data_IF_459818977668
#
_entry.id   IF_459818977668
#
_cell.length_a   1.000
_cell.length_b   1.000
_cell.length_c   1.000
_cell.angle_alpha   90.00
_cell.angle_beta   90.00
_cell.angle_gamma   90.00
#
_symmetry.space_group_name_H-M   'P 1'
#
loop_
_entity.id
_entity.type
_entity.pdbx_description
1 polymer ?
#
# COMPACT_ATOMS: atom_id res chain seq x y z
N UNK A 1 -22.59 -26.70 22.84
CA UNK A 1 -22.70 -28.05 22.90
C UNK A 1 -21.30 -28.42 22.97
N UNK A 2 -20.58 -29.78 23.41
CA UNK A 2 -19.31 -29.65 23.80
C UNK A 2 -18.30 -30.73 22.47
N UNK A 3 -17.68 -29.80 21.95
CA UNK A 3 -17.11 -30.82 20.54
C UNK A 3 -15.72 -31.48 21.34
N UNK A 4 -15.63 -31.59 22.76
CA UNK A 4 -14.80 -31.97 23.00
C UNK A 4 -14.92 -33.42 23.44
N UNK A 5 -15.97 -34.13 23.08
CA UNK A 5 -16.72 -35.32 23.43
C UNK A 5 -16.36 -36.48 22.24
N UNK A 6 -16.19 -35.91 20.71
CA UNK A 6 -16.17 -36.91 19.78
C UNK A 6 -14.69 -37.02 19.27
N UNK A 7 -13.61 -36.27 19.46
CA UNK A 7 -12.50 -36.76 19.16
C UNK A 7 -11.38 -37.52 19.47
N UNK A 8 -11.70 -38.63 20.30
CA UNK A 8 -10.66 -39.68 20.59
C UNK A 8 -10.37 -40.98 19.47
N UNK A 9 -11.12 -40.70 18.41
CA UNK A 9 -10.83 -41.75 18.00
C UNK A 9 -10.88 -41.17 15.73
N UNK A 10 -9.82 -40.63 15.72
CA UNK A 10 -9.64 -40.40 14.34
C UNK A 10 -8.22 -40.26 14.05
N UNK A 11 -7.30 -40.94 13.48
CA UNK A 11 -5.78 -40.96 12.97
C UNK A 11 -5.52 -40.61 12.01
N UNK A 12 -6.74 -39.50 11.74
CA UNK A 12 -6.49 -38.91 10.40
C UNK A 12 -5.92 -37.61 10.32
N UNK A 13 -4.67 -36.84 9.70
CA UNK A 13 -4.65 -34.94 10.05
C UNK A 13 -6.03 -34.49 9.50
N UNK A 14 -6.82 -34.11 10.50
CA UNK A 14 -8.10 -33.69 10.31
C UNK A 14 -7.50 -32.09 11.24
N UNK A 15 -7.39 -30.80 10.36
CA UNK A 15 -6.90 -29.61 10.60
C UNK A 15 -8.47 -29.02 10.75
N UNK A 16 -8.56 -29.08 12.48
CA UNK A 16 -10.07 -28.12 13.12
C UNK A 16 -9.49 -26.86 12.64
N UNK A 17 -10.45 -26.28 11.82
CA UNK A 17 -11.13 -24.42 11.77
C UNK A 17 -11.54 -23.82 12.92
N UNK A 18 -11.57 -23.81 13.86
CA UNK A 18 -12.83 -23.36 14.48
C UNK A 18 -13.46 -21.86 14.01
N UNK A 19 -14.45 -21.75 13.47
CA UNK A 19 -15.03 -20.40 13.44
C UNK A 19 -15.73 -19.74 14.26
N UNK A 20 -16.11 -18.33 15.24
CA UNK A 20 -17.04 -18.38 15.96
C UNK A 20 -17.88 -17.36 14.79
N UNK A 21 -19.47 -17.27 15.61
CA UNK A 21 -20.55 -16.36 14.37
C UNK A 21 -20.08 -14.87 14.69
N UNK A 22 -19.59 -14.22 15.72
CA UNK A 22 -18.83 -13.12 15.54
C UNK A 22 -17.18 -13.16 14.92
N UNK A 23 -16.94 -11.32 13.84
CA UNK A 23 -15.79 -11.37 13.34
C UNK A 23 -14.69 -11.10 14.59
N UNK A 24 -14.19 -11.69 14.33
CA UNK A 24 -12.27 -11.42 15.22
C UNK A 24 -11.87 -9.89 15.48
N UNK A 25 -11.86 -9.46 16.31
CA UNK A 25 -11.00 -8.08 15.85
C UNK A 25 -9.60 -7.86 15.57
N UNK A 26 -9.68 -7.24 15.14
CA UNK A 26 -7.54 -6.77 14.12
C UNK A 26 -6.84 -5.53 15.15
N UNK A 27 -7.65 -5.25 15.47
CA UNK A 27 -6.81 -3.77 15.99
C UNK A 27 -6.12 -4.46 18.06
N UNK A 28 -4.99 -4.41 17.95
CA UNK A 28 -3.94 -4.85 19.06
C UNK A 28 -4.75 -6.41 19.45
N UNK A 29 -4.79 -6.66 18.68
CA UNK A 29 -4.95 -7.96 19.08
C UNK A 29 -3.75 -9.33 18.19
N UNK A 30 -2.99 -9.68 19.36
CA UNK A 30 -1.32 -10.25 19.09
C UNK A 30 -1.44 -11.52 18.51
N UNK A 31 -3.05 -12.62 18.82
CA UNK A 31 -3.08 -13.81 18.00
C UNK A 31 -3.57 -14.02 17.06
N UNK A 32 -3.65 -12.62 16.08
CA UNK A 32 -4.94 -12.39 14.87
C UNK A 32 -4.12 -13.12 13.74
N UNK A 33 -2.37 -12.54 13.64
CA UNK A 33 -1.74 -12.88 12.30
C UNK A 33 -1.20 -13.94 12.60
N UNK A 34 -0.50 -14.54 14.29
CA UNK A 34 -0.07 -16.00 14.03
C UNK A 34 -1.23 -16.80 14.22
N UNK A 35 -2.57 -16.93 14.26
CA UNK A 35 -3.35 -17.70 14.04
C UNK A 35 -3.86 -18.03 13.06
N UNK A 36 -3.62 -16.90 11.83
CA UNK A 36 -4.19 -16.62 10.33
C UNK A 36 -3.20 -17.58 9.71
N UNK A 37 -1.59 -17.20 9.81
CA UNK A 37 -0.69 -17.63 9.29
C UNK A 37 0.46 -18.66 10.23
N UNK A 38 0.01 -20.04 10.46
CA UNK A 38 0.72 -20.83 11.66
C UNK A 38 1.76 -20.93 10.74
N UNK A 39 2.22 -21.27 9.56
CA UNK A 39 3.80 -21.71 8.63
C UNK A 39 4.42 -20.41 8.66
N UNK A 40 4.22 -19.25 8.80
CA UNK A 40 4.59 -17.96 9.33
C UNK A 40 5.03 -17.96 10.80
N UNK A 41 4.43 -18.14 11.58
CA UNK A 41 4.30 -18.44 13.11
C UNK A 41 4.43 -19.43 14.02
N UNK A 42 5.26 -20.25 13.54
CA UNK A 42 5.21 -21.69 13.77
C UNK A 42 4.58 -21.73 15.60
N UNK A 43 4.93 -21.27 16.31
CA UNK A 43 4.96 -21.06 17.53
C UNK A 43 3.92 -20.11 18.30
N UNK A 44 2.91 -19.60 16.94
CA UNK A 44 2.27 -18.50 18.06
C UNK A 44 2.24 -17.59 18.57
N UNK A 45 3.49 -17.12 18.35
CA UNK A 45 4.06 -15.71 18.72
C UNK A 45 4.65 -14.86 18.11
N UNK A 46 4.58 -13.72 18.33
CA UNK A 46 5.14 -12.50 17.60
C UNK A 46 4.54 -12.00 17.19
N UNK A 47 2.93 -11.62 17.61
CA UNK A 47 2.02 -11.16 16.54
C UNK A 47 2.63 -9.02 16.72
N UNK A 48 1.55 -8.72 16.32
CA UNK A 48 1.74 -7.28 15.61
C UNK A 48 0.74 -6.58 17.34
N UNK A 49 0.81 -5.61 17.09
CA UNK A 49 0.38 -4.46 18.29
C UNK A 49 0.28 -4.75 19.88
N UNK A 50 1.50 -6.00 19.66
CA UNK A 50 1.05 -5.85 21.51
C UNK A 50 1.32 -4.50 22.40
N UNK A 51 0.91 -4.24 23.33
CA UNK A 51 0.71 -3.09 23.97
C UNK A 51 1.92 -3.53 25.09
N UNK A 52 2.25 -4.61 25.50
CA UNK A 52 3.08 -5.03 26.42
C UNK A 52 4.81 -4.84 26.26
N UNK A 53 4.73 -4.44 24.91
CA UNK A 53 6.03 -3.88 24.94
C UNK A 53 6.62 -2.92 25.20
N UNK A 54 6.93 -2.83 25.72
CA UNK A 54 8.42 -1.62 26.18
C UNK A 54 8.62 -0.09 24.94
N UNK A 55 8.26 -0.39 24.04
CA UNK A 55 8.79 0.25 22.50
C UNK A 55 7.75 0.23 21.91
N UNK A 56 6.49 1.16 21.96
CA UNK A 56 5.43 0.83 20.64
C UNK A 56 6.00 0.61 19.17
N UNK A 57 5.06 -0.33 18.64
CA UNK A 57 5.48 -0.12 17.48
C UNK A 57 4.69 -0.16 16.56
N UNK A 58 3.85 0.56 15.54
CA UNK A 58 2.85 0.86 14.45
C UNK A 58 2.64 -0.56 13.78
N UNK A 59 1.70 -0.95 13.84
CA UNK A 59 1.00 -2.29 12.83
C UNK A 59 1.97 -1.44 11.47
N UNK A 60 1.91 -0.57 10.80
CA UNK A 60 3.01 -0.48 9.68
C UNK A 60 4.15 -0.89 9.49
N UNK A 61 4.93 -0.20 10.65
CA UNK A 61 6.10 -0.81 11.02
C UNK A 61 6.48 -2.11 10.85
N UNK A 62 5.61 -2.63 11.78
CA UNK A 62 5.68 -3.77 12.12
C UNK A 62 6.06 -4.83 11.04
N UNK A 63 4.34 -4.96 9.96
CA UNK A 63 4.21 -5.51 9.03
C UNK A 63 5.84 -5.32 7.79
N UNK A 64 6.38 -4.14 8.21
CA UNK A 64 7.60 -3.38 7.04
C UNK A 64 8.23 -4.34 7.69
N UNK A 65 8.65 -4.42 8.94
CA UNK A 65 9.88 -5.20 9.35
C UNK A 65 9.68 -7.07 9.30
N UNK A 66 8.15 -7.60 9.18
CA UNK A 66 8.24 -8.69 8.93
C UNK A 66 8.38 -9.05 7.23
N UNK A 67 7.55 -7.87 6.02
CA UNK A 67 8.63 -8.60 4.80
C UNK A 67 10.10 -7.88 4.90
N UNK A 68 10.68 -7.12 5.94
CA UNK A 68 12.10 -7.37 5.09
C UNK A 68 12.43 -8.56 6.28
N UNK A 69 12.06 -9.78 6.68
CA UNK A 69 12.69 -10.12 7.33
C UNK A 69 13.46 -11.36 6.94
N UNK A 70 14.61 -11.29 7.13
CA UNK A 70 16.14 -12.47 6.57
C UNK A 70 16.11 -13.37 5.65
N UNK A 71 14.79 -14.29 6.05
CA UNK A 71 14.84 -15.75 5.43
C UNK A 71 13.59 -15.23 4.34
N UNK A 72 12.86 -14.17 3.92
CA UNK A 72 11.67 -13.69 2.84
C UNK A 72 10.53 -14.73 2.87
N UNK A 73 10.29 -15.17 3.94
CA UNK A 73 9.50 -16.02 4.05
C UNK A 73 8.02 -15.13 3.92
N UNK A 74 7.83 -14.10 4.59
CA UNK A 74 6.85 -13.19 4.47
C UNK A 74 6.78 -12.57 3.29
N UNK A 75 7.63 -12.59 2.40
CA UNK A 75 7.30 -11.36 0.85
C UNK A 75 6.82 -12.22 0.21
N UNK A 76 7.01 -13.74 0.89
CA UNK A 76 7.13 -14.81 -0.35
C UNK A 76 5.63 -15.28 -0.06
N UNK A 77 4.94 -14.87 0.64
CA UNK A 77 3.62 -15.06 0.62
C UNK A 77 2.45 -14.19 0.83
N UNK A 78 2.31 -14.07 -0.58
CA UNK A 78 1.16 -13.32 -1.30
C UNK A 78 -0.03 -12.67 -0.54
N UNK A 79 -0.47 -13.84 0.11
CA UNK A 79 -1.64 -13.61 0.95
C UNK A 79 -1.31 -13.21 2.09
N UNK A 80 -0.15 -13.17 2.86
CA UNK A 80 -0.03 -12.34 4.10
C UNK A 80 0.11 -10.87 3.67
N UNK A 81 1.08 -10.56 2.25
CA UNK A 81 0.70 -9.29 2.05
C UNK A 81 -0.30 -8.86 1.58
N UNK A 82 -1.44 -9.64 0.81
CA UNK A 82 -2.75 -9.26 0.79
C UNK A 82 -3.45 -8.80 1.65
N UNK A 83 -4.00 -9.60 2.92
CA UNK A 83 -4.61 -9.40 3.87
C UNK A 83 -4.03 -8.57 4.59
N UNK A 84 -2.57 -8.15 4.86
CA UNK A 84 -2.03 -7.55 5.93
C UNK A 84 -2.15 -5.68 5.51
N UNK A 85 -2.09 -5.80 4.08
CA UNK A 85 -2.52 -4.62 3.23
C UNK A 85 -3.86 -4.14 3.19
N UNK A 86 -4.53 -4.70 3.15
CA UNK A 86 -5.92 -4.62 3.55
C UNK A 86 -6.35 -4.14 4.62
N UNK A 87 -5.90 -4.70 5.89
CA UNK A 87 -5.82 -4.35 6.94
C UNK A 87 -5.57 -2.91 6.91
N UNK A 88 -4.49 -2.61 7.00
CA UNK A 88 -3.86 -1.56 6.48
C UNK A 88 -4.86 -0.28 5.82
N UNK A 89 -5.59 -0.09 4.69
CA UNK A 89 -6.18 0.23 4.19
C UNK A 89 -7.55 0.34 4.77
N UNK A 90 -8.08 -0.69 5.31
CA UNK A 90 -9.31 -0.50 5.86
C UNK A 90 -9.17 0.35 7.41
N UNK A 91 -7.96 0.35 7.77
CA UNK A 91 -7.64 1.05 9.18
C UNK A 91 -7.72 2.51 8.61
N UNK A 92 -7.27 2.83 7.77
CA UNK A 92 -6.80 4.02 7.02
C UNK A 92 -8.24 4.88 6.98
N UNK A 93 -9.51 4.14 6.41
CA UNK A 93 -10.49 4.25 5.95
C UNK A 93 -11.74 4.43 7.22
N UNK A 94 -11.34 3.71 7.99
CA UNK A 94 -12.25 3.76 9.44
C UNK A 94 -11.05 5.12 10.54
N UNK A 95 -10.13 5.38 10.22
CA UNK A 95 -9.96 6.30 10.80
C UNK A 95 -10.42 7.60 10.49
N UNK A 96 -10.66 7.95 8.71
CA UNK A 96 -10.52 9.04 8.15
C UNK A 96 -12.29 9.32 8.27
N UNK A 97 -13.05 8.52 8.46
CA UNK A 97 -14.30 8.05 8.40
C UNK A 97 -14.66 8.92 10.02
N UNK A 98 -14.10 7.84 11.17
CA UNK A 98 -14.25 8.51 12.55
C UNK A 98 -13.76 9.96 12.56
N UNK A 99 -12.91 10.88 12.01
CA UNK A 99 -12.46 12.03 12.07
C UNK A 99 -13.71 12.83 11.35
N UNK A 100 -14.22 12.24 10.36
CA UNK A 100 -14.91 12.90 9.50
C UNK A 100 -16.52 13.18 10.06
N UNK A 101 -17.24 12.35 10.51
CA UNK A 101 -18.17 11.72 11.56
C UNK A 101 -17.70 12.68 12.44
N UNK A 102 -16.47 13.03 13.06
CA UNK A 102 -16.46 13.82 13.98
C UNK A 102 -16.71 15.44 13.78
N UNK A 103 -16.99 15.81 12.79
CA UNK A 103 -16.90 17.05 12.25
C UNK A 103 -18.44 17.80 12.24
N UNK A 104 -18.64 18.98 13.17
CA UNK A 104 -19.59 19.67 13.35
C UNK A 104 -20.85 19.76 12.44
N UNK A 105 -20.42 20.02 10.98
CA UNK A 105 -20.99 19.87 10.13
C UNK A 105 -21.46 18.56 9.00
N UNK A 106 -21.03 17.36 9.87
CA UNK A 106 -21.65 16.09 9.53
C UNK A 106 -23.00 15.86 9.69
N UNK A 107 -23.07 16.20 11.13
CA UNK A 107 -24.94 16.09 11.66
C UNK A 107 -25.99 16.24 10.36
N UNK A 108 -25.81 17.79 9.99
CA UNK A 108 -26.92 18.33 9.07
C UNK A 108 -26.75 17.36 7.37
N UNK A 109 -25.45 16.49 6.73
CA UNK A 109 -25.21 15.77 6.02
C UNK A 109 -25.70 14.28 6.41
N UNK A 110 -25.57 14.03 7.68
CA UNK A 110 -26.14 12.44 8.01
C UNK A 110 -27.63 12.55 7.79
N UNK A 111 -28.33 13.61 8.22
CA UNK A 111 -29.72 13.82 7.46
C UNK A 111 -30.20 13.38 6.20
N UNK A 112 -29.53 14.48 5.36
CA UNK A 112 -29.62 14.05 4.12
C UNK A 112 -29.30 12.50 3.49
N UNK A 113 -27.96 12.05 4.23
CA UNK A 113 -27.56 10.54 3.70
C UNK A 113 -28.38 9.35 3.47
N UNK A 114 -29.12 9.50 5.44
CA UNK A 114 -30.19 8.66 5.79
C UNK A 114 -31.91 8.64 4.92
N UNK A 115 -32.12 9.94 4.22
CA UNK A 115 -32.67 10.00 3.39
C UNK A 115 -32.97 9.54 1.87
N UNK A 116 -31.57 9.32 1.71
CA UNK A 116 -31.07 8.22 0.71
C UNK A 116 -31.65 6.98 0.32
N UNK A 117 -32.42 6.56 -0.82
CA UNK A 117 -33.10 6.03 -0.98
C UNK A 117 -32.15 4.28 -2.25
N UNK A 118 -32.29 2.97 -2.16
CA UNK A 118 -31.81 2.25 -2.79
C UNK A 118 -31.89 2.58 -4.24
N UNK A 119 -32.85 3.12 -4.56
CA UNK A 119 -33.48 3.25 -5.74
C UNK A 119 -32.97 4.46 -6.43
N UNK A 120 -32.67 5.77 -5.30
CA UNK A 120 -31.80 6.61 -5.74
C UNK A 120 -30.37 6.32 -6.32
N UNK A 121 -29.58 5.60 -5.64
CA UNK A 121 -28.28 5.11 -5.44
C UNK A 121 -27.95 4.48 -7.29
N UNK A 122 -29.22 3.68 -7.07
CA UNK A 122 -29.20 2.32 -7.57
C UNK A 122 -29.21 3.34 -9.42
N UNK A 123 -30.21 4.28 -9.31
CA UNK A 123 -30.51 5.27 -10.64
C UNK A 123 -29.02 6.05 -11.23
N UNK A 124 -28.56 6.47 -9.60
CA UNK A 124 -26.80 7.69 -10.12
C UNK A 124 -25.81 6.01 -10.46
N UNK A 125 -26.07 5.09 -10.13
CA UNK A 125 -24.71 4.19 -10.86
C UNK A 125 -24.75 4.15 -11.69
N UNK A 126 -26.65 3.88 -12.38
CA UNK A 126 -27.00 3.18 -13.84
C UNK A 126 -26.18 4.35 -14.67
N UNK A 127 -26.26 5.58 -14.18
CA UNK A 127 -26.17 7.30 -14.72
C UNK A 127 -24.65 7.29 -15.03
N UNK A 128 -23.65 6.75 -14.03
CA UNK A 128 -22.04 7.29 -13.92
C UNK A 128 -21.69 5.90 -14.59
N UNK A 129 -22.28 4.42 -14.87
CA UNK A 129 -22.12 3.57 -15.66
C UNK A 129 -22.17 4.06 -17.26
N UNK A 130 -23.38 4.53 -17.63
CA UNK A 130 -23.50 5.18 -18.83
C UNK A 130 -23.34 5.85 -19.65
N UNK A 131 -22.15 6.69 -18.77
CA UNK A 131 -21.20 7.90 -19.10
C UNK A 131 -22.32 9.35 -19.73
N UNK A 132 -23.75 9.50 -19.03
CA UNK A 132 -24.91 9.94 -19.67
C UNK A 132 -24.36 11.63 -19.34
N UNK A 133 -24.28 12.33 -20.34
CA UNK A 133 -23.86 13.85 -19.80
C UNK A 133 -25.19 15.00 -19.37
N UNK A 134 -26.09 14.09 -18.79
CA UNK A 134 -27.11 15.05 -18.03
C UNK A 134 -26.92 13.92 -17.05
N UNK A 135 -26.26 14.32 -16.02
CA UNK A 135 -25.37 14.19 -14.22
C UNK A 135 -26.85 14.92 -13.76
N UNK A 136 -27.88 14.83 -13.64
CA UNK A 136 -28.91 14.87 -12.46
C UNK A 136 -28.54 14.69 -11.29
N UNK A 137 -27.59 14.99 -10.50
CA UNK A 137 -27.19 14.22 -9.50
C UNK A 137 -28.30 14.80 -8.34
N UNK A 138 -28.82 13.92 -7.68
CA UNK A 138 -29.48 14.22 -6.48
C UNK A 138 -28.63 15.66 -5.57
N UNK A 139 -28.64 16.28 -4.40
CA UNK A 139 -28.07 17.28 -3.85
C UNK A 139 -27.58 16.00 -2.39
N UNK A 140 -29.03 15.12 -2.47
CA UNK A 140 -28.09 14.44 -1.36
C UNK A 140 -27.04 13.32 -1.74
N UNK A 141 -27.56 12.79 -2.62
CA UNK A 141 -26.13 12.12 -3.25
C UNK A 141 -25.06 12.45 -3.53
N UNK A 142 -24.50 13.75 -4.11
CA UNK A 142 -23.60 14.99 -4.03
C UNK A 142 -23.00 14.86 -2.86
N UNK A 143 -23.70 14.84 -1.51
CA UNK A 143 -23.34 15.24 -0.58
C UNK A 143 -22.74 14.10 -0.09
N UNK A 144 -23.33 12.75 -0.27
CA UNK A 144 -22.43 11.51 -0.19
C UNK A 144 -21.59 11.06 -1.21
N UNK A 145 -21.33 11.25 -1.98
CA UNK A 145 -20.39 11.13 -2.88
C UNK A 145 -18.96 11.96 -2.57
N UNK A 146 -19.38 13.24 -2.32
CA UNK A 146 -18.14 13.89 -1.30
C UNK A 146 -17.87 14.03 -0.30
N UNK A 147 -18.44 13.32 0.72
CA UNK A 147 -17.80 12.60 2.00
C UNK A 147 -16.96 11.20 1.30
N UNK A 148 -17.83 10.57 0.86
CA UNK A 148 -16.88 9.10 -0.15
C UNK A 148 -15.87 9.63 -0.73
N UNK A 149 -15.59 10.69 -1.00
CA UNK A 149 -14.27 11.46 -2.01
C UNK A 149 -13.38 11.65 -0.41
N UNK A 150 -13.54 12.43 -0.14
CA UNK A 150 -12.96 12.89 1.20
C UNK A 150 -12.49 11.60 1.79
N UNK A 151 -12.82 10.28 2.24
CA UNK A 151 -12.48 9.07 2.45
C UNK A 151 -11.76 8.42 1.78
N UNK A 152 -11.89 8.82 0.80
CA UNK A 152 -11.27 7.89 -0.84
C UNK A 152 -10.09 8.74 -0.65
N UNK A 153 -9.64 9.79 -0.94
CA UNK A 153 -8.20 10.65 -1.13
C UNK A 153 -6.97 10.12 0.07
N UNK A 154 -7.36 9.76 1.23
CA UNK A 154 -6.43 9.08 2.38
C UNK A 154 -6.03 7.73 1.65
N UNK A 155 -7.02 6.70 1.31
CA UNK A 155 -6.85 5.51 0.72
C UNK A 155 -5.61 5.43 -0.31
N UNK A 156 -4.59 4.61 -0.09
CA UNK A 156 -2.77 4.97 -0.78
C UNK A 156 -3.55 4.46 -2.13
N UNK A 157 -3.52 4.56 -3.42
CA UNK A 157 -3.83 4.37 -4.67
C UNK A 157 -4.95 4.60 -5.22
N UNK A 158 -6.13 5.16 -4.30
CA UNK A 158 -7.30 5.11 -4.89
C UNK A 158 -7.35 6.60 -5.95
N UNK A 159 -8.64 6.60 -6.65
CA UNK A 159 -8.92 7.35 -7.52
C UNK A 159 -8.84 9.25 -6.88
N UNK A 160 -9.08 8.87 -6.12
CA UNK A 160 -9.21 10.30 -5.12
C UNK A 160 -7.55 10.77 -4.74
N UNK A 161 -6.89 9.79 -4.59
CA UNK A 161 -5.64 10.09 -3.78
C UNK A 161 -4.58 10.52 -4.88
N UNK A 162 -4.77 9.92 -6.38
CA UNK A 162 -4.19 10.40 -7.36
C UNK A 162 -4.82 11.50 -8.17
N UNK A 163 -6.02 12.09 -8.17
CA UNK A 163 -6.43 13.39 -8.02
C UNK A 163 -5.97 14.43 -7.19
N UNK A 164 -5.29 14.32 -5.97
CA UNK A 164 -4.94 15.01 -5.29
C UNK A 164 -3.35 15.42 -5.69
N UNK A 165 -2.96 14.17 -6.15
CA UNK A 165 -1.34 14.93 -6.32
C UNK A 165 -1.29 15.86 -8.03
N UNK A 166 -2.34 15.63 -8.57
CA UNK A 166 -3.10 16.44 -9.29
C UNK A 166 -3.19 18.13 -9.04
N UNK A 167 -3.55 18.28 -7.81
CA UNK A 167 -3.73 19.52 -7.47
C UNK A 167 -2.45 19.92 -6.51
N UNK A 168 -1.53 18.84 -5.81
CA UNK A 168 -0.43 19.50 -5.35
C UNK A 168 0.92 19.71 -6.51
N UNK A 169 0.18 19.38 -7.72
CA UNK A 169 1.68 19.58 -9.08
C UNK A 169 0.79 21.19 -9.66
N UNK A 170 -0.62 21.91 -9.64
CA UNK A 170 -0.82 22.54 -9.81
C UNK A 170 -0.48 23.59 -8.90
N UNK A 171 -0.49 23.77 -7.72
CA UNK A 171 -0.09 24.74 -6.27
C UNK A 171 1.15 24.92 -6.71
N UNK A 172 2.21 23.98 -6.99
CA UNK A 172 3.39 23.92 -7.54
C UNK A 172 3.69 24.85 -8.32
N UNK A 173 2.90 24.41 -9.89
CA UNK A 173 3.14 25.47 -10.44
C UNK A 173 2.81 26.89 -10.69
N UNK A 174 1.66 27.03 -9.71
CA UNK A 174 1.56 28.39 -9.36
C UNK A 174 2.06 28.78 -8.46
N UNK A 175 3.26 28.44 -7.60
CA UNK A 175 4.53 29.13 -6.94
C UNK A 175 5.50 28.99 -7.21
N UNK A 176 5.87 27.95 -7.70
CA UNK A 176 7.46 27.87 -8.87
C UNK A 176 7.37 28.00 -10.34
N UNK A 177 5.53 27.98 -10.80
CA UNK A 177 5.87 28.14 -12.44
C UNK A 177 6.01 27.00 -13.19
N UNK A 178 6.05 27.25 -14.65
CA UNK A 178 5.93 26.03 -15.01
C UNK A 178 7.40 25.20 -15.15
N UNK A 179 7.24 23.56 -14.87
CA UNK A 179 8.28 22.33 -15.05
C UNK A 179 8.95 22.67 -16.11
N UNK A 180 10.22 23.58 -16.37
CA UNK A 180 11.08 23.23 -17.47
C UNK A 180 11.70 21.92 -17.91
N UNK A 181 11.11 20.60 -16.67
CA UNK A 181 11.59 19.21 -17.34
C UNK A 181 10.90 18.62 -16.41
N UNK A 182 10.12 17.66 -17.56
CA UNK A 182 9.08 16.52 -16.98
C UNK A 182 9.70 15.07 -17.67
N UNK A 183 10.29 14.43 -16.62
CA UNK A 183 11.01 12.83 -16.60
C UNK A 183 10.04 12.07 -16.24
N UNK A 184 9.86 10.68 -17.00
CA UNK A 184 9.83 9.54 -16.56
C UNK A 184 10.56 8.80 -16.50
N UNK A 185 11.19 8.12 -15.24
CA UNK A 185 12.23 6.94 -14.87
C UNK A 185 11.68 5.52 -14.77
N UNK A 186 11.80 4.52 -15.79
CA UNK A 186 11.14 3.61 -15.51
C UNK A 186 12.53 2.39 -15.77
N UNK A 187 12.68 2.19 -14.17
CA UNK A 187 14.26 0.94 -14.48
C UNK A 187 13.33 -0.18 -14.82
N UNK A 188 14.06 -1.07 -15.60
CA UNK A 188 14.06 -2.63 -15.32
C UNK A 188 14.84 -3.44 -14.82
N UNK A 189 13.70 -3.82 -13.82
CA UNK A 189 14.09 -4.81 -12.53
C UNK A 189 14.56 -6.17 -13.33
N UNK A 190 13.83 -7.08 -13.98
CA UNK A 190 14.22 -7.97 -14.98
C UNK A 190 15.41 -8.19 -15.41
N UNK A 191 15.79 -7.46 -16.20
CA UNK A 191 17.06 -6.97 -16.72
C UNK A 191 18.52 -6.37 -15.51
N UNK A 192 18.11 -5.76 -14.51
CA UNK A 192 19.32 -5.21 -13.72
C UNK A 192 20.07 -6.46 -12.67
N UNK A 193 20.83 -6.46 -12.69
CA UNK A 193 22.04 -7.01 -11.68
C UNK A 193 21.15 -6.97 -10.25
N UNK A 194 21.23 -5.07 -9.84
CA UNK A 194 20.80 -5.66 -8.39
C UNK A 194 19.62 -5.81 -8.68
N UNK A 195 18.78 -5.89 -8.68
CA UNK A 195 17.38 -6.20 -8.57
C UNK A 195 17.49 -7.58 -8.18
N UNK A 196 18.16 -8.33 -8.63
CA UNK A 196 18.61 -10.20 -8.66
C UNK A 196 18.97 -10.12 -7.25
N UNK A 197 20.11 -9.59 -6.91
CA UNK A 197 20.82 -9.58 -5.24
C UNK A 197 19.82 -8.86 -4.40
N UNK A 198 18.58 -8.12 -4.67
CA UNK A 198 17.75 -7.36 -3.96
C UNK A 198 16.78 -8.58 -3.70
N UNK A 199 16.92 -9.52 -4.40
CA UNK A 199 15.68 -10.80 -4.67
C UNK A 199 16.64 -11.50 -3.93
N UNK A 200 17.35 -11.45 -3.69
CA UNK A 200 18.51 -12.43 -2.56
C UNK A 200 19.28 -13.53 -3.71
N UNK A 201 19.22 -13.28 -4.59
CA UNK A 201 20.44 -14.07 -5.78
C UNK A 201 21.85 -13.88 -5.42
N UNK A 202 22.60 -14.56 -5.34
CA UNK A 202 24.27 -14.92 -5.03
C UNK A 202 24.62 -14.33 -5.99
N UNK A 203 24.87 -12.80 -6.69
CA UNK A 203 25.77 -12.36 -7.40
C UNK A 203 27.18 -11.66 -6.38
N UNK A 204 28.02 -11.68 -7.59
CA UNK A 204 28.84 -10.75 -7.43
C UNK A 204 28.82 -9.54 -8.41
N UNK A 205 28.62 -8.36 -7.53
CA UNK A 205 28.50 -7.18 -7.99
C UNK A 205 29.62 -6.45 -8.57
N UNK A 206 30.69 -6.66 -8.42
CA UNK A 206 32.28 -6.08 -8.74
C UNK A 206 32.70 -7.24 -9.80
N UNK A 207 31.82 -8.36 -9.99
CA UNK A 207 32.64 -8.94 -11.49
C UNK A 207 31.40 -9.21 -11.81
N UNK A 208 30.70 -8.70 -12.29
CA UNK A 208 29.28 -8.98 -13.47
C UNK A 208 29.65 -9.91 -14.82
N UNK A 209 29.67 -10.66 -14.89
CA UNK A 209 29.33 -11.13 -16.38
C UNK A 209 27.79 -11.87 -16.95
N UNK A 210 27.80 -11.76 -18.09
CA UNK A 210 26.58 -12.52 -18.22
C UNK A 210 25.99 -14.07 -18.35
N UNK A 211 27.40 -14.76 -18.41
CA UNK A 211 26.53 -15.50 -17.75
C UNK A 211 26.52 -16.23 -15.85
N UNK A 212 26.85 -14.78 -15.34
CA UNK A 212 26.31 -15.24 -14.17
C UNK A 212 24.69 -14.54 -13.66
N UNK A 213 24.37 -14.06 -14.86
CA UNK A 213 23.06 -13.69 -14.52
C UNK A 213 22.02 -15.33 -15.01
N UNK A 214 21.01 -15.31 -14.11
CA UNK A 214 19.78 -16.26 -14.41
C UNK A 214 19.14 -16.32 -15.39
N UNK A 215 18.92 -17.10 -16.35
CA UNK A 215 18.20 -17.20 -17.77
C UNK A 215 16.51 -16.51 -17.28
N UNK A 216 16.21 -15.84 -18.39
CA UNK A 216 15.17 -15.12 -18.52
C UNK A 216 13.89 -15.21 -17.99
N UNK A 217 13.51 -16.58 -18.08
CA UNK A 217 12.51 -17.37 -17.11
C UNK A 217 12.34 -16.85 -15.55
N UNK A 218 13.71 -17.49 -15.43
CA UNK A 218 14.16 -17.51 -14.08
C UNK A 218 14.43 -16.31 -13.43
N UNK A 219 14.79 -15.20 -14.55
CA UNK A 219 14.90 -13.64 -13.44
C UNK A 219 13.65 -13.25 -13.06
N UNK A 220 12.34 -13.77 -14.50
CA UNK A 220 10.87 -13.41 -14.26
C UNK A 220 10.13 -14.01 -12.65
N UNK A 221 10.28 -15.64 -12.65
CA UNK A 221 9.94 -15.92 -11.52
C UNK A 221 10.30 -15.46 -10.01
N UNK A 222 11.83 -14.92 -9.85
CA UNK A 222 12.37 -14.41 -9.11
C UNK A 222 12.09 -12.62 -9.09
N UNK A 223 11.90 -12.21 -9.53
CA UNK A 223 11.58 -10.86 -9.59
C UNK A 223 9.99 -11.24 -8.53
N UNK A 224 8.97 -11.95 -9.56
CA UNK A 224 7.75 -12.23 -8.82
C UNK A 224 7.48 -12.60 -7.37
N UNK A 225 8.44 -13.68 -7.34
CA UNK A 225 8.91 -14.46 -5.93
C UNK A 225 9.18 -13.48 -4.80
N UNK A 226 9.68 -12.05 -4.73
CA UNK A 226 10.45 -11.43 -4.27
C UNK A 226 10.15 -9.61 -4.39
N UNK A 227 8.46 -9.56 -3.92
CA UNK A 227 8.25 -8.36 -4.19
C UNK A 227 8.40 -7.30 -3.58
N UNK A 228 9.09 -7.39 -2.61
CA UNK A 228 9.60 -6.37 -1.37
C UNK A 228 11.57 -6.43 -1.50
N UNK A 229 11.95 -7.20 -1.82
CA UNK A 229 13.48 -7.18 -2.82
C UNK A 229 13.25 -6.08 -3.68
N UNK A 230 12.56 -6.27 -4.68
CA UNK A 230 12.26 -5.61 -5.66
C UNK A 230 12.00 -4.05 -5.36
N UNK A 231 10.85 -3.87 -4.82
CA UNK A 231 10.11 -2.72 -4.54
C UNK A 231 11.59 -2.05 -3.58
N UNK A 232 12.39 -2.43 -2.57
CA UNK A 232 13.58 -2.21 -2.32
C UNK A 232 14.64 -1.61 -3.35
N UNK A 233 14.93 -2.39 -4.06
CA UNK A 233 15.61 -2.16 -5.19
C UNK A 233 14.84 -0.60 -6.16
N UNK A 234 14.25 -0.44 -6.82
CA UNK A 234 13.14 0.68 -6.91
C UNK A 234 13.38 1.61 -6.35
N UNK A 235 13.27 1.14 -4.65
CA UNK A 235 13.40 2.95 -4.60
C UNK A 235 14.90 3.54 -3.66
N UNK A 236 15.44 2.26 -3.80
CA UNK A 236 17.20 2.65 -3.80
C UNK A 236 17.72 3.19 -5.48
N UNK A 237 17.39 2.91 -6.28
CA UNK A 237 17.73 3.37 -7.41
C UNK A 237 17.18 4.26 -7.62
N UNK A 238 15.79 4.88 -7.59
CA UNK A 238 15.09 6.40 -7.09
C UNK A 238 16.03 7.02 -6.74
N UNK A 239 16.09 6.59 -4.57
CA UNK A 239 16.38 7.76 -4.08
C UNK A 239 17.89 8.21 -4.46
N UNK A 240 19.01 7.35 -5.31
CA UNK A 240 19.95 7.61 -5.24
C UNK A 240 20.28 8.48 -6.54
N UNK A 241 19.04 8.24 -7.93
CA UNK A 241 19.29 9.25 -8.97
C UNK A 241 18.80 10.61 -8.40
N UNK A 242 18.04 10.66 -7.38
CA UNK A 242 17.33 11.99 -6.63
C UNK A 242 19.13 12.54 -6.30
N UNK A 243 19.28 11.55 -5.45
CA UNK A 243 20.28 12.44 -4.18
C UNK A 243 21.86 12.55 -5.01
N UNK A 244 22.42 12.23 -5.58
CA UNK A 244 23.55 11.82 -6.83
C UNK A 244 23.77 12.77 -7.66
N UNK A 245 22.59 12.15 -8.70
CA UNK A 245 22.67 12.77 -10.36
C UNK A 245 21.66 14.00 -10.30
N UNK A 246 20.22 14.24 -9.65
CA UNK A 246 19.61 15.58 -9.22
C UNK A 246 20.35 16.21 -8.29
N UNK A 247 21.14 15.71 -7.86
CA UNK A 247 21.57 16.71 -6.16
C UNK A 247 20.98 17.40 -5.67
N UNK A 248 19.33 16.62 -5.13
CA UNK A 248 18.31 17.19 -4.46
C UNK A 248 18.08 16.15 -3.34
N UNK A 249 17.86 17.28 -2.01
CA UNK A 249 17.19 16.71 -0.46
C UNK A 249 15.63 16.77 -0.44
N UNK A 250 15.09 15.57 -1.00
CA UNK A 250 13.94 15.32 -0.98
C UNK A 250 13.25 16.14 0.50
N UNK A 251 13.67 15.75 1.64
CA UNK A 251 13.56 15.74 3.04
C UNK A 251 13.51 17.22 3.47
N UNK A 252 14.33 18.11 2.62
CA UNK A 252 14.56 19.18 2.93
C UNK A 252 13.96 20.46 1.86
N UNK A 253 13.72 19.35 0.68
CA UNK A 253 12.77 20.29 -0.56
C UNK A 253 14.21 21.44 -0.69
N UNK A 254 15.20 21.17 -1.23
CA UNK A 254 16.51 21.92 -1.42
C UNK A 254 17.81 21.23 -2.12
N UNK A 255 17.81 21.74 -3.78
CA UNK A 255 19.39 21.41 -3.76
C UNK A 255 20.17 21.15 -2.85
N UNK A 256 21.31 20.20 -3.40
CA UNK A 256 22.78 20.01 -2.50
C UNK A 256 23.46 21.68 -3.19
N UNK A 257 24.65 22.17 -2.44
CA UNK A 257 25.50 23.50 -3.35
C UNK A 257 26.02 22.50 -4.70
N UNK A 258 25.82 23.67 -5.55
CA UNK A 258 26.59 22.91 -6.33
C UNK A 258 25.57 22.47 -7.80
N UNK A 259 24.36 22.06 -7.21
CA UNK A 259 23.27 21.60 -8.02
C UNK A 259 23.58 20.10 -8.91
N UNK A 260 23.08 19.12 -9.49
CA UNK A 260 22.85 18.38 -9.96
C UNK A 260 23.38 18.46 -11.59
N UNK A 261 23.28 17.06 -12.31
CA UNK A 261 23.49 17.08 -13.63
C UNK A 261 22.38 18.33 -14.51
N UNK A 262 21.36 18.59 -14.20
CA UNK A 262 20.13 19.37 -14.40
C UNK A 262 20.16 20.89 -13.88
N UNK A 263 21.28 21.20 -13.04
CA UNK A 263 21.84 22.52 -12.33
C UNK A 263 21.28 22.73 -11.03
N UNK A 264 21.02 23.99 -10.48
CA UNK A 264 20.07 23.85 -9.17
C UNK A 264 18.80 23.71 -9.27
N UNK A 265 18.41 23.19 -8.81
CA UNK A 265 16.80 22.53 -8.62
C UNK A 265 15.55 23.39 -7.64
N UNK A 266 15.41 24.62 -8.50
CA UNK A 266 14.40 25.63 -7.41
C UNK A 266 13.03 24.86 -7.07
N UNK A 267 12.64 24.13 -7.97
CA UNK A 267 11.43 22.79 -7.15
C UNK A 267 11.36 21.43 -7.81
N UNK A 268 10.68 20.91 -6.81
CA UNK A 268 10.46 19.06 -7.53
C UNK A 268 9.01 19.17 -6.94
N UNK A 269 9.08 17.73 -7.72
CA UNK A 269 7.35 17.21 -7.56
C UNK A 269 7.15 15.68 -8.56
N UNK A 270 7.76 14.62 -7.71
CA UNK A 270 7.58 13.59 -7.63
C UNK A 270 6.30 12.36 -7.11
N UNK A 271 5.68 11.69 -8.62
CA UNK A 271 4.91 10.61 -7.87
C UNK A 271 5.88 8.85 -8.20
N UNK A 272 5.03 7.96 -8.06
CA UNK A 272 5.67 6.71 -8.15
C UNK A 272 4.15 6.22 -8.80
N UNK A 273 3.91 5.90 -9.83
CA UNK A 273 3.08 4.96 -10.49
C UNK A 273 3.63 3.46 -11.16
N UNK A 274 2.08 2.42 -10.49
CA UNK A 274 2.69 0.89 -10.94
C UNK A 274 2.39 1.16 -12.23
N UNK A 275 3.37 0.74 -12.85
CA UNK A 275 2.94 -0.11 -14.51
C UNK A 275 2.80 -1.57 -14.24
N UNK A 276 1.35 -2.39 -14.57
CA UNK A 276 1.21 -3.44 -14.98
C UNK A 276 2.12 -4.13 -15.89
N UNK A 277 3.53 -4.84 -15.86
CA UNK A 277 3.93 -5.68 -16.99
C UNK A 277 3.92 -6.77 -16.47
#
# INVERSE_FOLDING_TARGET
>A
TNITDEITNLNDNIYLVPHEQSPVNEYFNTSFLPGLYPTLFPYGLGGVENERRSVRVSYAKHIRYFLSYHDHRFEMNTSFIFVTFNILQRRTACAKSRILVSRPFFSSQATEINQLTAKEVKIALDQIESNSSERTLNPRLSALLKQLKTISGSVMGSNQSRANYRVELHAQIFFSGLPNIFITINPCDLHHPLAMKFAGVDLDIDNLTAELMPKSHERAAIVSNHPVGIAHFFNKLITTVLSTLINYNINKHESYPGGGILGEIEAYYGTVEESGR
#
